data_IF_336274316496
#
_entry.id   IF_336274316496
#
_cell.length_a   1.000
_cell.length_b   1.000
_cell.length_c   1.000
_cell.angle_alpha   90.00
_cell.angle_beta   90.00
_cell.angle_gamma   90.00
#
_symmetry.space_group_name_H-M   'P 1'
#
loop_
_entity.id
_entity.type
_entity.pdbx_description
1 polymer ?
#
# COMPACT_ATOMS: atom_id res chain seq x y z
N UNK A 1 -4.35 16.58 -1.33
CA UNK A 1 -3.22 16.27 -2.25
C UNK A 1 -2.79 15.45 -1.01
N UNK A 2 -2.22 13.63 -1.75
CA UNK A 2 -1.42 12.90 -1.03
C UNK A 2 -0.49 11.99 -1.85
N UNK A 3 0.57 12.74 -1.98
CA UNK A 3 2.14 12.27 -2.32
C UNK A 3 2.75 12.61 -1.60
N UNK A 4 4.03 12.20 -1.14
CA UNK A 4 5.15 11.67 -1.75
C UNK A 4 5.97 10.83 -0.36
N UNK A 5 6.09 9.57 -1.15
CA UNK A 5 5.96 8.45 -0.12
C UNK A 5 8.16 8.25 -0.67
N UNK A 6 8.92 8.47 0.23
CA UNK A 6 10.64 8.17 0.13
C UNK A 6 11.28 7.21 -0.59
N UNK A 7 12.20 6.87 -1.12
CA UNK A 7 13.46 6.75 -1.75
C UNK A 7 14.55 8.16 -1.73
N UNK A 8 15.57 7.87 -1.36
CA UNK A 8 17.12 7.87 -1.51
C UNK A 8 17.01 9.26 -2.06
N UNK A 9 17.54 10.23 -1.65
CA UNK A 9 18.60 11.64 -1.77
C UNK A 9 18.19 12.97 -1.99
N UNK A 10 16.71 13.14 -1.80
CA UNK A 10 16.29 14.15 -1.94
C UNK A 10 16.03 14.47 -0.41
N UNK A 11 16.33 15.62 0.16
CA UNK A 11 15.89 16.21 1.28
C UNK A 11 14.32 17.03 1.13
N UNK A 12 13.83 16.41 2.37
CA UNK A 12 12.45 16.94 2.63
C UNK A 12 11.95 18.06 2.81
N UNK A 13 10.99 18.55 2.16
CA UNK A 13 10.75 19.64 3.10
C UNK A 13 9.85 19.54 4.71
N UNK A 14 9.97 20.16 5.44
CA UNK A 14 9.43 20.14 7.26
C UNK A 14 7.77 19.41 6.97
N UNK A 15 6.89 20.21 5.69
CA UNK A 15 5.44 19.80 5.64
C UNK A 15 5.52 18.25 5.15
N UNK A 16 6.60 18.17 4.08
CA UNK A 16 6.68 16.03 3.89
C UNK A 16 6.89 15.10 4.74
N UNK A 17 8.11 16.01 5.31
CA UNK A 17 8.02 14.62 6.63
C UNK A 17 7.00 14.84 7.77
N UNK A 18 6.10 15.83 8.08
CA UNK A 18 4.89 15.98 8.66
C UNK A 18 4.45 14.95 8.46
N UNK A 19 3.97 14.95 6.70
CA UNK A 19 2.89 14.10 6.52
C UNK A 19 3.50 12.64 6.50
N UNK A 20 4.54 12.14 5.88
CA UNK A 20 5.41 11.20 6.46
C UNK A 20 4.99 10.31 7.62
N UNK A 21 5.25 11.26 8.83
CA UNK A 21 5.02 10.69 9.97
C UNK A 21 3.67 10.23 9.95
N UNK A 22 2.54 10.94 9.76
CA UNK A 22 1.02 10.83 9.87
C UNK A 22 0.87 9.62 9.29
N UNK A 23 1.65 9.69 7.80
CA UNK A 23 0.88 8.76 6.59
C UNK A 23 1.73 6.84 7.87
N UNK A 24 2.70 7.17 8.16
CA UNK A 24 3.22 6.05 8.58
C UNK A 24 2.35 5.68 10.22
N UNK A 25 2.09 6.49 10.69
CA UNK A 25 1.36 6.54 12.01
C UNK A 25 0.08 5.42 11.82
N UNK A 26 -0.85 6.48 10.71
CA UNK A 26 -2.12 5.89 10.25
C UNK A 26 -1.69 4.27 9.82
N UNK A 27 -0.62 3.76 8.76
CA UNK A 27 -0.48 2.86 8.72
C UNK A 27 -0.48 1.92 9.62
N UNK A 28 0.60 2.24 10.62
CA UNK A 28 0.49 1.20 12.11
C UNK A 28 -0.70 1.47 12.87
N UNK A 29 -1.28 2.00 12.76
CA UNK A 29 -2.69 1.93 13.80
C UNK A 29 -3.60 1.10 12.47
N UNK A 30 -3.65 1.22 11.17
CA UNK A 30 -4.46 0.24 10.32
C UNK A 30 -4.16 -1.21 10.47
N UNK A 31 -2.97 -1.86 10.22
CA UNK A 31 -2.20 -2.53 10.88
C UNK A 31 -2.46 -3.39 12.02
N UNK A 32 -3.06 -2.84 12.92
CA UNK A 32 -3.04 -3.11 14.04
C UNK A 32 -4.81 -3.40 14.44
N UNK A 33 -5.65 -2.46 13.91
CA UNK A 33 -6.77 -3.02 13.62
C UNK A 33 -7.19 -4.22 12.25
N UNK A 34 -6.04 -4.51 11.38
CA UNK A 34 -6.20 -5.47 10.70
C UNK A 34 -6.24 -6.91 11.58
N UNK A 35 -4.90 -6.87 12.38
CA UNK A 35 -4.51 -8.10 12.97
C UNK A 35 -5.65 -8.36 14.16
N UNK A 36 -6.57 -7.05 15.12
CA UNK A 36 -7.38 -7.55 15.90
C UNK A 36 -8.53 -7.99 14.98
N UNK A 37 -9.10 -6.87 13.51
CA UNK A 37 -10.26 -7.82 13.26
C UNK A 37 -9.72 -8.80 12.70
N UNK A 38 -8.61 -10.17 12.07
CA UNK A 38 -7.99 -10.87 11.73
C UNK A 38 -8.74 -12.20 12.68
N UNK A 39 -8.40 -11.87 13.83
CA UNK A 39 -8.73 -12.57 15.12
C UNK A 39 -10.64 -12.79 15.18
N UNK A 40 -11.43 -11.70 14.41
CA UNK A 40 -12.58 -11.80 14.58
C UNK A 40 -13.08 -12.59 12.96
N UNK A 41 -14.30 -13.09 13.45
CA UNK A 41 -14.95 -14.19 12.45
C UNK A 41 -15.37 -13.29 10.98
N UNK A 42 -15.25 -11.99 11.05
CA UNK A 42 -16.11 -11.25 10.18
C UNK A 42 -15.10 -9.37 10.16
N UNK A 43 -13.66 -9.83 10.16
CA UNK A 43 -13.34 -8.36 9.60
C UNK A 43 -14.35 -7.47 8.22
N UNK A 44 -14.59 -6.50 9.08
CA UNK A 44 -14.92 -5.67 7.62
C UNK A 44 -14.11 -5.40 6.87
N UNK A 45 -14.36 -5.08 5.16
CA UNK A 45 -13.18 -4.35 4.86
C UNK A 45 -12.59 -3.14 4.85
N UNK A 46 -11.47 -2.81 4.84
CA UNK A 46 -10.86 -1.35 5.14
C UNK A 46 -11.51 -0.50 4.40
N UNK A 47 -11.53 0.33 5.15
CA UNK A 47 -12.06 1.98 4.40
C UNK A 47 -11.97 1.86 3.38
N UNK A 48 -13.41 2.35 2.31
CA UNK A 48 -12.91 2.49 1.36
C UNK A 48 -12.50 3.72 1.17
N UNK A 49 -11.60 4.05 -0.03
CA UNK A 49 -11.01 5.19 -0.80
C UNK A 49 -12.19 5.31 -1.48
N UNK A 50 -12.24 6.99 -1.63
CA UNK A 50 -13.55 7.15 -3.31
C UNK A 50 -12.36 7.98 -4.15
N UNK A 51 -11.07 8.11 -3.47
CA UNK A 51 -9.63 8.24 -4.36
C UNK A 51 -9.55 6.79 -5.25
N UNK A 52 -10.04 6.95 -6.70
CA UNK A 52 -9.33 6.15 -7.74
C UNK A 52 -7.81 5.34 -7.72
N UNK A 53 -6.91 6.48 -7.45
CA UNK A 53 -5.24 5.96 -7.07
C UNK A 53 -5.25 5.29 -5.90
N UNK A 54 -6.14 5.08 -4.64
CA UNK A 54 -5.74 3.91 -3.42
C UNK A 54 -6.64 2.97 -3.77
N UNK A 55 -5.64 1.53 -3.41
CA UNK A 55 -6.04 0.53 -3.40
C UNK A 55 -5.38 -0.44 -2.14
N UNK A 56 -6.63 -1.10 -1.26
CA UNK A 56 -6.14 -1.78 -0.12
C UNK A 56 -6.88 -3.20 -0.51
N UNK A 57 -5.91 -4.25 -0.08
CA UNK A 57 -5.90 -5.43 0.34
C UNK A 57 -6.00 -6.24 1.03
N UNK A 58 -6.49 -6.59 1.69
CA UNK A 58 -6.29 -7.79 3.18
C UNK A 58 -6.04 -9.35 2.85
N UNK A 59 -5.70 -9.81 3.83
CA UNK A 59 -5.30 -11.15 4.00
C UNK A 59 -5.87 -11.55 5.81
N UNK A 60 -6.45 -13.26 4.84
CA UNK A 60 -6.82 -13.59 6.68
C UNK A 60 -5.96 -13.52 7.97
N UNK A 61 -4.29 -13.83 7.11
CA UNK A 61 -3.79 -13.57 8.55
C UNK A 61 -3.45 -12.32 9.05
N UNK A 62 -4.37 -11.13 8.61
CA UNK A 62 -3.91 -10.15 9.20
C UNK A 62 -3.52 -8.71 8.70
N UNK A 63 -2.67 -8.92 7.56
CA UNK A 63 -2.20 -7.74 6.90
C UNK A 63 -2.99 -7.51 6.02
N UNK A 64 -2.57 -5.87 6.68
CA UNK A 64 -3.23 -5.33 5.16
C UNK A 64 -2.06 -4.77 4.29
N UNK A 65 -2.11 -4.25 3.05
CA UNK A 65 -1.67 -3.80 1.77
C UNK A 65 -2.41 -2.51 1.44
N UNK A 66 -2.00 -1.47 1.76
CA UNK A 66 -2.20 -0.50 1.04
C UNK A 66 -1.18 0.38 -0.23
N UNK A 67 -1.72 0.24 -0.76
CA UNK A 67 -1.23 1.23 -2.56
C UNK A 67 -1.83 2.31 -3.01
N UNK A 68 -0.79 3.62 -3.33
CA UNK A 68 -1.30 4.59 -3.70
C UNK A 68 -0.29 4.88 -5.39
N UNK A 69 -0.75 5.54 -5.87
CA UNK A 69 0.47 6.65 -7.16
C UNK A 69 0.92 7.43 -6.55
N UNK A 70 2.21 7.47 -6.27
CA UNK A 70 2.81 8.55 -5.60
C UNK A 70 3.14 9.29 -7.14
N UNK A 71 2.22 10.34 -7.43
CA UNK A 71 2.37 11.90 -8.40
C UNK A 71 2.03 11.20 -9.84
N UNK A 72 1.96 11.83 -10.72
CA UNK A 72 1.96 11.75 -12.36
C UNK A 72 3.32 10.79 -13.04
N UNK A 73 3.90 10.46 -12.66
CA UNK A 73 5.40 9.59 -12.64
C UNK A 73 4.98 8.12 -12.58
N UNK A 74 3.73 7.62 -12.61
CA UNK A 74 3.41 6.47 -12.34
C UNK A 74 4.30 5.75 -11.22
N UNK A 75 4.93 5.89 -10.33
CA UNK A 75 5.24 4.95 -9.55
C UNK A 75 4.40 4.76 -8.53
N UNK A 76 4.44 3.69 -7.45
CA UNK A 76 3.49 3.31 -6.50
C UNK A 76 4.40 3.28 -5.46
N UNK A 77 3.52 3.73 -4.50
CA UNK A 77 3.77 3.23 -2.70
C UNK A 77 3.35 2.47 -2.50
N UNK A 78 3.63 1.57 -1.43
CA UNK A 78 3.14 0.51 -0.81
C UNK A 78 3.19 0.27 0.55
N UNK A 79 2.40 0.33 1.72
CA UNK A 79 2.46 0.57 2.55
C UNK A 79 2.98 1.51 3.18
N UNK A 80 4.12 2.42 2.72
CA UNK A 80 4.56 3.76 2.80
C UNK A 80 6.13 4.05 2.30
N UNK A 81 6.27 2.99 1.88
CA UNK A 81 7.58 3.22 0.95
C UNK A 81 7.24 3.06 -0.70
N UNK A 82 8.03 3.66 -1.65
CA UNK A 82 8.30 3.76 -3.07
C UNK A 82 8.68 2.09 -3.13
N UNK A 83 7.52 1.57 -4.66
CA UNK A 83 7.93 -0.17 -4.67
C UNK A 83 8.76 0.11 -5.47
N UNK A 84 9.87 -0.09 -4.53
CA UNK A 84 11.25 -0.69 -5.72
C UNK A 84 11.13 -2.19 -5.54
N UNK A 85 12.18 -3.05 -6.43
CA UNK A 85 12.65 -4.47 -5.84
C UNK A 85 12.58 -5.06 -4.50
N UNK A 86 13.47 -4.43 -4.09
CA UNK A 86 13.85 -4.46 -2.50
C UNK A 86 12.74 -4.33 -1.62
N UNK A 87 12.22 -3.37 -1.84
CA UNK A 87 11.02 -3.32 -0.96
C UNK A 87 9.94 -4.24 -1.55
N UNK A 88 9.47 -4.46 -2.50
CA UNK A 88 8.73 -5.56 -3.05
C UNK A 88 9.20 -7.33 -2.69
N UNK A 89 10.18 -7.53 -2.22
CA UNK A 89 10.90 -8.37 -1.73
C UNK A 89 10.52 -8.52 -0.21
N UNK A 90 10.63 -7.50 0.32
CA UNK A 90 10.33 -7.31 1.94
C UNK A 90 9.22 -7.56 2.03
N UNK A 91 8.72 -7.13 1.00
CA UNK A 91 6.82 -7.37 1.50
C UNK A 91 6.04 -8.26 1.25
N UNK A 92 6.44 -9.36 -0.15
CA UNK A 92 6.22 -10.46 -0.23
C UNK A 92 6.82 -11.70 0.54
N UNK A 93 8.12 -11.25 1.66
CA UNK A 93 8.39 -11.91 2.94
C UNK A 93 7.17 -11.59 4.01
N UNK A 94 7.14 -10.34 4.09
CA UNK A 94 6.24 -10.08 5.46
C UNK A 94 5.04 -10.36 5.14
N UNK A 95 4.04 -10.31 4.06
CA UNK A 95 3.32 -10.74 3.99
C UNK A 95 2.98 -11.44 2.48
N UNK A 96 2.66 -13.05 2.57
CA UNK A 96 3.32 -13.75 1.21
C UNK A 96 2.00 -13.81 1.26
N UNK A 97 0.56 -13.65 1.70
CA UNK A 97 -0.70 -13.99 1.18
C UNK A 97 -0.85 -12.80 0.26
N UNK A 98 -0.03 -11.79 -0.03
CA UNK A 98 -0.77 -10.55 -0.53
C UNK A 98 0.75 -10.63 -1.73
N UNK A 99 1.35 -11.60 -1.89
CA UNK A 99 2.61 -11.29 -2.59
C UNK A 99 2.50 -11.46 -4.39
N UNK A 100 0.88 -11.95 -4.81
CA UNK A 100 0.71 -11.51 -6.12
C UNK A 100 0.11 -10.02 -6.17
N UNK A 101 -0.47 -9.58 -5.56
CA UNK A 101 -0.95 -8.09 -5.50
C UNK A 101 0.58 -7.42 -5.64
N UNK A 102 1.48 -7.74 -5.02
CA UNK A 102 2.86 -6.99 -4.70
C UNK A 102 4.01 -7.00 -6.27
N UNK A 103 2.99 -8.74 -6.63
CA UNK A 103 3.98 -8.75 -8.14
C UNK A 103 3.09 -7.68 -9.12
N UNK A 104 1.70 -7.62 -9.49
CA UNK A 104 1.13 -7.00 -10.14
C UNK A 104 1.50 -5.91 -10.21
N UNK A 105 1.50 -4.75 -9.08
CA UNK A 105 2.28 -3.52 -8.94
C UNK A 105 3.95 -3.26 -9.35
N UNK A 106 4.60 -4.44 -9.42
CA UNK A 106 5.71 -4.18 -9.25
C UNK A 106 5.91 -3.80 -11.15
N UNK A 107 4.99 -5.63 -12.14
CA UNK A 107 5.15 -5.50 -13.58
C UNK A 107 4.46 -3.95 -13.58
N UNK A 108 3.38 -3.24 -13.11
CA UNK A 108 2.65 -2.05 -14.25
C UNK A 108 3.46 -1.18 -13.58
N UNK A 109 4.50 -1.31 -12.57
CA UNK A 109 5.00 0.31 -12.68
C UNK A 109 6.33 0.40 -13.92
N UNK A 110 6.99 -0.92 -13.76
CA UNK A 110 8.13 -1.19 -14.97
C UNK A 110 7.27 -0.85 -16.25
N UNK A 111 5.93 -1.34 -16.61
CA UNK A 111 4.81 -1.30 -17.99
C UNK A 111 4.31 -0.31 -18.06
N UNK A 112 4.92 0.92 -17.21
CA UNK A 112 3.70 2.42 -16.96
C UNK A 112 2.65 1.95 -17.06
N UNK A 113 1.84 0.88 -16.57
CA UNK A 113 0.38 0.45 -16.42
C UNK A 113 -0.28 0.96 -15.67
N UNK A 114 -0.26 1.90 -14.92
CA UNK A 114 -1.05 2.36 -13.39
C UNK A 114 -1.95 1.18 -13.05
N UNK A 115 -2.87 1.46 -12.54
CA UNK A 115 -3.65 0.01 -11.59
C UNK A 115 -4.49 -1.08 -12.69
N UNK A 116 -4.02 -1.33 -13.91
CA UNK A 116 -4.25 -1.75 -14.66
C UNK A 116 -4.56 -3.95 -14.34
N UNK A 117 -5.74 -3.91 -14.20
CA UNK A 117 -6.20 -6.17 -13.47
C UNK A 117 -6.21 -5.93 -12.09
N UNK A 118 -5.10 -4.71 -11.60
CA UNK A 118 -5.83 -4.47 -10.42
C UNK A 118 -7.23 -4.68 -9.64
N UNK A 119 -7.98 -5.20 -8.78
CA UNK A 119 -9.15 -5.21 -8.53
C UNK A 119 -9.81 -4.11 -7.75
N UNK A 120 -10.84 -3.11 -8.33
CA UNK A 120 -11.08 -1.92 -7.86
C UNK A 120 -11.67 -2.22 -6.33
N UNK A 121 -11.73 -3.75 -5.92
CA UNK A 121 -12.73 -3.95 -4.75
C UNK A 121 -11.32 -5.17 -3.64
N UNK A 122 -11.04 -5.15 -2.35
CA UNK A 122 -10.57 -6.09 -1.70
C UNK A 122 -11.27 -7.38 -2.20
N UNK A 123 -10.90 -7.83 -2.88
CA UNK A 123 -11.72 -9.32 -3.36
C UNK A 123 -12.39 -10.45 -1.76
N UNK A 124 -13.05 -10.61 -1.98
CA UNK A 124 -14.10 -11.86 -1.56
C UNK A 124 -13.36 -13.08 -1.98
N UNK A 125 -11.75 -13.32 -1.23
CA UNK A 125 -11.82 -14.79 -1.47
C UNK A 125 -11.59 -15.23 -0.22
#
# INVERSE_FOLDING_TARGET
MLPRLWEFGVPLTEEEYQDAGRVRSWMTHEQAAARHEALSRYPPPPGRSRDPHIRYFWSPDGHLMYVTTARDDGRFVVNHGFLTPEWADRLRRDMPRLAHPVTLYERNQKAVRGHEGAPARPGRG
#
